data_IF_826337913693
#
_entry.id   IF_826337913693
#
_cell.length_a   1.000
_cell.length_b   1.000
_cell.length_c   1.000
_cell.angle_alpha   90.00
_cell.angle_beta   90.00
_cell.angle_gamma   90.00
#
_symmetry.space_group_name_H-M   'P 1'
#
loop_
_entity.id
_entity.type
_entity.pdbx_description
1 polymer ?
#
# COMPACT_ATOMS: atom_id res chain seq x y z
N UNK A 1 -0.03 -15.69 10.85
CA UNK A 1 0.77 -13.93 11.02
C UNK A 1 0.59 -13.47 12.30
N UNK A 2 0.89 -12.83 12.40
CA UNK A 2 1.48 -12.27 14.34
C UNK A 2 0.80 -10.53 14.44
N UNK A 3 0.28 -10.23 15.34
CA UNK A 3 0.00 -8.88 15.15
C UNK A 3 0.50 -7.96 15.15
N UNK A 4 1.95 -8.00 15.10
CA UNK A 4 2.97 -7.17 15.22
C UNK A 4 3.04 -7.12 13.70
N UNK A 5 3.34 -7.98 12.95
CA UNK A 5 3.17 -8.19 10.78
C UNK A 5 1.72 -7.09 10.31
N UNK A 6 0.44 -7.81 11.70
CA UNK A 6 -0.66 -6.75 10.83
C UNK A 6 -0.38 -4.93 11.23
N UNK A 7 0.37 -4.92 12.53
CA UNK A 7 0.73 -3.25 12.68
C UNK A 7 1.38 -2.54 11.55
N UNK A 8 2.90 -3.64 11.38
CA UNK A 8 3.76 -3.21 10.17
C UNK A 8 2.78 -2.85 8.68
N UNK A 9 2.25 -3.75 8.61
CA UNK A 9 0.83 -4.07 7.40
C UNK A 9 0.16 -3.18 7.56
N UNK A 10 -0.67 -2.56 8.26
CA UNK A 10 -0.94 -0.95 8.45
C UNK A 10 -0.22 0.15 8.74
N UNK A 11 0.54 -0.05 8.78
CA UNK A 11 1.62 1.17 8.63
C UNK A 11 1.83 1.39 7.10
N UNK A 12 2.54 0.39 6.41
CA UNK A 12 2.94 0.04 5.45
C UNK A 12 2.14 0.65 4.57
N UNK A 13 0.23 0.26 4.52
CA UNK A 13 -0.67 0.25 3.76
C UNK A 13 -1.24 2.05 3.97
N UNK A 14 -1.37 2.48 4.77
CA UNK A 14 -1.24 4.00 5.27
C UNK A 14 -0.39 4.50 4.17
N UNK A 15 0.93 4.56 3.88
CA UNK A 15 1.95 5.09 3.49
C UNK A 15 1.69 5.10 1.85
N UNK A 16 1.07 3.57 1.47
CA UNK A 16 0.66 3.22 0.20
C UNK A 16 -0.29 3.91 -0.33
N UNK A 17 -1.68 4.01 0.22
CA UNK A 17 -2.56 5.03 0.12
C UNK A 17 -2.31 5.93 0.42
N UNK A 18 -1.40 6.64 0.64
CA UNK A 18 -1.23 8.42 0.56
C UNK A 18 -0.42 8.56 -0.59
N UNK A 19 0.67 7.38 -1.31
CA UNK A 19 1.12 7.75 -2.07
C UNK A 19 -0.39 7.73 -3.17
N UNK A 20 -0.54 6.21 -3.77
CA UNK A 20 -1.76 6.62 -4.83
C UNK A 20 -2.29 7.77 -4.68
N UNK A 21 -2.61 8.22 -3.38
CA UNK A 21 -4.07 9.47 -3.51
C UNK A 21 -3.05 10.52 -4.02
N UNK A 22 -1.24 10.96 -3.86
CA UNK A 22 -0.39 11.91 -4.42
C UNK A 22 -0.72 11.76 -5.43
N UNK A 23 -0.44 10.33 -6.64
CA UNK A 23 -0.02 10.45 -7.49
C UNK A 23 -1.47 10.59 -8.61
N UNK A 24 -2.44 10.01 -7.66
CA UNK A 24 -3.83 10.02 -8.70
C UNK A 24 -4.24 11.31 -9.06
N UNK A 25 -4.09 12.90 -7.76
CA UNK A 25 -4.06 14.05 -8.01
C UNK A 25 -3.40 14.30 -9.17
N UNK A 26 -1.89 14.28 -9.10
CA UNK A 26 -0.63 14.18 -10.01
C UNK A 26 -1.64 13.70 -11.76
N UNK A 27 -1.75 12.83 -11.59
CA UNK A 27 -2.56 12.33 -12.93
C UNK A 27 -3.60 12.96 -13.69
N UNK A 28 -3.94 13.35 -13.14
CA UNK A 28 -5.32 13.97 -13.08
C UNK A 28 -5.04 15.94 -13.76
N UNK A 29 -4.20 15.91 -13.72
CA UNK A 29 -3.43 17.25 -13.69
C UNK A 29 -3.30 17.34 -15.40
N UNK A 30 -3.18 16.14 -15.73
CA UNK A 30 -2.16 15.92 -17.21
C UNK A 30 -3.13 15.22 -17.96
N UNK A 31 -2.95 15.45 -19.21
CA UNK A 31 -3.74 14.77 -20.54
C UNK A 31 -2.55 14.20 -21.47
N UNK A 32 -0.80 13.97 -21.09
CA UNK A 32 -0.11 13.76 -21.77
C UNK A 32 0.27 12.13 -21.28
N UNK A 33 -0.48 11.56 -22.35
CA UNK A 33 -0.20 9.93 -21.86
C UNK A 33 1.55 9.58 -21.56
N UNK A 34 2.42 9.98 -21.81
CA UNK A 34 3.82 9.73 -21.49
C UNK A 34 4.05 10.04 -20.30
N UNK A 35 3.45 11.21 -19.62
CA UNK A 35 3.52 11.86 -18.43
C UNK A 35 2.97 11.11 -17.71
N UNK A 36 1.41 10.39 -17.77
CA UNK A 36 0.54 9.87 -17.10
C UNK A 36 1.99 8.29 -16.80
N UNK A 37 2.20 7.79 -17.92
CA UNK A 37 2.90 6.45 -17.55
C UNK A 37 4.36 6.88 -16.96
N UNK A 38 5.01 7.95 -16.95
CA UNK A 38 5.66 8.47 -15.98
C UNK A 38 5.61 8.07 -14.51
N UNK A 39 4.51 8.92 -14.37
CA UNK A 39 3.82 9.51 -12.82
C UNK A 39 3.33 7.81 -12.00
N UNK A 40 2.75 7.07 -12.88
CA UNK A 40 2.21 5.10 -13.00
C UNK A 40 3.69 4.50 -12.39
N UNK A 41 4.93 4.49 -13.42
CA UNK A 41 6.01 3.90 -12.89
C UNK A 41 6.28 4.34 -11.45
N UNK A 42 6.73 5.84 -11.03
CA UNK A 42 6.97 6.48 -9.98
C UNK A 42 6.58 5.88 -9.26
N UNK A 43 5.17 5.87 -8.94
CA UNK A 43 4.18 5.46 -8.10
C UNK A 43 4.40 4.02 -7.57
N UNK A 44 4.92 3.62 -8.32
CA UNK A 44 4.80 2.25 -8.13
C UNK A 44 6.48 1.87 -7.64
N UNK A 45 7.43 2.42 -8.33
CA UNK A 45 8.64 2.29 -7.30
C UNK A 45 8.60 2.79 -5.85
N UNK A 46 7.63 3.96 -5.72
CA UNK A 46 7.26 4.91 -4.30
C UNK A 46 6.71 3.73 -3.41
N UNK A 47 5.76 2.90 -3.67
CA UNK A 47 5.35 2.30 -3.20
C UNK A 47 6.27 1.12 -2.41
N UNK A 48 6.72 0.56 -3.50
CA UNK A 48 7.66 -0.62 -3.33
C UNK A 48 8.60 -0.48 -2.27
N UNK A 49 9.28 1.04 -2.12
CA UNK A 49 10.36 1.23 -1.18
C UNK A 49 9.58 1.86 0.15
N UNK A 50 8.30 2.22 0.11
CA UNK A 50 7.65 2.48 1.87
C UNK A 50 7.51 0.97 1.89
N UNK A 51 6.93 0.31 1.55
CA UNK A 51 6.75 -0.97 2.12
C UNK A 51 7.95 -1.41 2.81
N UNK A 52 9.23 -1.85 1.71
CA UNK A 52 10.49 -1.61 2.01
C UNK A 52 11.32 -1.12 3.67
N UNK A 53 10.97 0.67 3.56
CA UNK A 53 11.31 1.26 5.40
C UNK A 53 10.27 0.62 6.07
N UNK A 54 9.17 0.11 5.99
CA UNK A 54 8.45 -0.41 7.12
C UNK A 54 9.03 -1.49 7.97
N UNK A 55 9.74 -1.20 9.26
CA UNK A 55 10.06 -2.29 10.06
C UNK A 55 9.09 -3.09 10.42
N UNK A 56 9.43 -4.44 9.92
CA UNK A 56 8.69 -5.96 10.19
C UNK A 56 7.86 -6.33 9.21
N UNK A 57 8.12 -6.00 7.85
CA UNK A 57 7.42 -5.97 6.70
C UNK A 57 8.35 -5.99 5.68
N UNK A 58 8.38 -6.68 4.29
CA UNK A 58 9.06 -6.38 3.21
C UNK A 58 7.64 -6.47 2.11
N UNK A 59 7.96 -5.80 1.08
CA UNK A 59 7.16 -6.00 -0.27
C UNK A 59 6.87 -7.44 -0.56
N UNK A 60 6.94 -8.64 -0.36
CA UNK A 60 6.36 -10.22 -0.85
C UNK A 60 5.52 -10.51 0.60
N UNK A 61 5.87 -10.00 1.98
CA UNK A 61 4.98 -10.33 2.98
C UNK A 61 3.83 -9.69 2.69
N UNK A 62 4.12 -8.17 2.36
CA UNK A 62 2.70 -6.76 2.27
C UNK A 62 2.07 -7.69 1.27
N UNK A 63 2.41 -7.95 0.12
CA UNK A 63 1.61 -8.81 -1.21
C UNK A 63 0.76 -9.86 -0.65
N UNK A 64 1.40 -10.31 -0.16
CA UNK A 64 0.65 -11.90 0.86
C UNK A 64 -0.19 -11.53 1.93
N UNK A 65 -0.31 -10.81 3.12
CA UNK A 65 -1.09 -9.96 3.55
C UNK A 65 -2.45 -9.77 2.97
N UNK A 66 -2.10 -9.01 1.72
CA UNK A 66 -3.00 -8.09 0.83
C UNK A 66 -3.62 -9.49 0.74
N UNK A 67 -3.45 -10.81 -0.21
CA UNK A 67 -4.18 -11.58 -0.69
C UNK A 67 -4.91 -12.49 0.62
N UNK A 68 -4.37 -12.51 1.48
CA UNK A 68 -4.56 -13.10 2.24
C UNK A 68 -6.21 -12.31 3.34
N UNK A 69 -5.96 -11.01 3.12
CA UNK A 69 -6.96 -10.48 3.61
C UNK A 69 -8.58 -10.79 2.54
N UNK A 70 -8.22 -10.46 1.56
CA UNK A 70 -9.08 -10.79 0.29
C UNK A 70 -9.71 -12.15 0.54
N UNK A 71 -9.29 -13.12 0.56
CA UNK A 71 -9.89 -14.51 0.77
C UNK A 71 -10.07 -14.89 2.89
N UNK A 72 -9.31 -14.14 3.35
CA UNK A 72 -9.80 -14.42 4.89
C UNK A 72 -10.55 -13.56 5.73
N UNK A 73 -12.51 -13.22 5.35
CA UNK A 73 -12.71 -12.05 6.53
C UNK A 73 -12.40 -11.56 7.44
N UNK A 74 -11.58 -12.80 8.47
CA UNK A 74 -11.40 -12.31 9.81
C UNK A 74 -10.53 -11.46 9.75
N UNK A 75 -9.10 -11.80 8.85
CA UNK A 75 -8.02 -10.93 8.76
C UNK A 75 -8.17 -9.44 7.82
N UNK A 76 -8.86 -9.77 7.01
CA UNK A 76 -9.77 -8.29 7.01
C UNK A 76 -10.40 -7.45 7.87
N UNK A 77 -11.02 -7.87 8.73
CA UNK A 77 -11.76 -7.21 9.72
C UNK A 77 -10.56 -6.96 10.80
N UNK A 78 -9.54 -7.83 11.29
CA UNK A 78 -8.86 -6.86 12.15
C UNK A 78 -7.87 -5.77 10.94
N UNK A 79 -8.01 -5.90 9.85
CA UNK A 79 -6.88 -5.02 9.22
C UNK A 79 -7.96 -3.62 9.37
N UNK A 80 -8.68 -3.95 9.35
CA UNK A 80 -10.09 -2.60 8.92
C UNK A 80 -10.05 -2.12 10.55
N UNK A 81 -10.21 -2.72 11.71
CA UNK A 81 -10.37 -2.20 12.94
C UNK A 81 -8.87 -1.39 12.57
N UNK A 82 -7.77 -1.76 12.60
CA UNK A 82 -6.72 -0.93 13.34
C UNK A 82 -6.42 0.20 12.17
N UNK A 83 -7.00 -0.17 10.90
CA UNK A 83 -7.18 1.00 9.90
C UNK A 83 -7.97 2.59 10.68
N UNK A 84 -8.89 2.02 11.21
CA UNK A 84 -10.13 2.94 11.86
C UNK A 84 -9.53 3.70 13.57
N UNK A 85 -8.27 3.17 14.13
CA UNK A 85 -7.40 3.71 14.80
C UNK A 85 -6.43 4.79 14.71
#
# INVERSE_FOLDING_TARGET
>A
MTSSEVDSFVVAFKEVQAIDQEYVAQIQQTSDAAEIQTLEEEAQIKKAAAVDATSGIDVARYVEIMTIAQNDPDVSAVIVEKLEK
#
